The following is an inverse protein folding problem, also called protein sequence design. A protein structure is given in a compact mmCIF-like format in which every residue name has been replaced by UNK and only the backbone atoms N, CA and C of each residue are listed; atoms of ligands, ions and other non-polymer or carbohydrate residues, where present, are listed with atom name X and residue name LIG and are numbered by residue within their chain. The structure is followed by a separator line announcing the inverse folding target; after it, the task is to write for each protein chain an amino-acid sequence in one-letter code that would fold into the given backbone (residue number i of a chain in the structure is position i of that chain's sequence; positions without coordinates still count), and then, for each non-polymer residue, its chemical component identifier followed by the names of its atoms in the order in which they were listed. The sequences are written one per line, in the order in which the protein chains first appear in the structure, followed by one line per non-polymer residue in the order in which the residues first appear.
data_IF_389110553859
#
_entry.id   IF_389110553859
#
_cell.length_a   1.000
_cell.length_b   1.000
_cell.length_c   1.000
_cell.angle_alpha   90.00
_cell.angle_beta   90.00
_cell.angle_gamma   90.00
#
_symmetry.space_group_name_H-M   'P 1'
#
loop_
_entity.id
_entity.type
_entity.pdbx_description
1 polymer ?
#
# COMPACT_ATOMS: atom_id res chain seq x y z
N UNK A 1 0.91 -4.28 3.66
CA UNK A 1 2.11 -4.19 4.40
C UNK A 1 2.66 -3.35 3.54
N UNK A 2 2.63 -2.23 3.28
CA UNK A 2 3.69 -0.76 2.75
C UNK A 2 4.59 -1.77 2.61
N UNK A 3 5.25 -2.19 1.35
CA UNK A 3 7.00 -2.56 1.45
C UNK A 3 7.45 -0.90 1.43
N UNK A 4 7.84 -0.09 2.41
CA UNK A 4 8.70 0.18 2.94
C UNK A 4 9.93 -0.37 2.59
N UNK A 5 10.59 -0.24 2.04
CA UNK A 5 12.15 -0.22 1.90
C UNK A 5 13.02 0.91 2.58
N UNK A 6 12.75 0.33 4.17
CA UNK A 6 13.30 0.93 4.95
C UNK A 6 15.40 1.11 4.50
N UNK A 7 15.47 2.08 4.05
CA UNK A 7 16.67 2.20 3.82
C UNK A 7 17.35 2.39 5.14
N UNK A 8 18.25 1.10 5.93
CA UNK A 8 18.57 0.71 7.00
C UNK A 8 19.61 2.48 7.43
N UNK A 9 18.54 2.85 8.26
CA UNK A 9 19.33 3.94 8.99
C UNK A 9 20.64 3.78 9.35
N UNK A 10 21.82 4.44 9.76
CA UNK A 10 23.24 3.87 10.34
C UNK A 10 23.03 3.36 11.78
N UNK A 11 23.11 2.10 11.87
CA UNK A 11 23.03 0.82 12.92
C UNK A 11 22.19 1.38 14.00
N UNK A 12 21.40 1.47 14.19
CA UNK A 12 20.78 1.79 15.95
C UNK A 12 21.02 0.87 16.79
N UNK A 13 21.68 1.52 17.88
CA UNK A 13 21.66 0.90 19.18
C UNK A 13 21.23 -0.51 19.52
N UNK A 14 22.36 -1.77 19.76
CA UNK A 14 21.58 -2.83 20.08
C UNK A 14 19.93 -2.81 20.78
N UNK A 15 19.66 -1.96 21.53
CA UNK A 15 17.90 -1.63 21.91
C UNK A 15 16.99 -1.21 21.06
N UNK A 16 17.66 -0.82 20.21
CA UNK A 16 16.58 -0.18 18.40
C UNK A 16 16.15 -1.60 17.83
N UNK A 17 17.30 -2.64 17.78
CA UNK A 17 17.29 -4.28 16.72
C UNK A 17 16.76 -4.71 17.70
N UNK A 18 16.67 -4.88 19.29
CA UNK A 18 15.96 -5.71 20.16
C UNK A 18 14.74 -5.20 19.37
N UNK A 19 14.18 -3.92 19.52
CA UNK A 19 12.43 -3.11 19.86
C UNK A 19 12.00 -3.62 18.52
N UNK A 20 12.83 -3.53 17.55
CA UNK A 20 12.32 -3.83 15.60
C UNK A 20 11.86 -5.02 16.03
N UNK A 21 13.21 -6.18 16.45
CA UNK A 21 12.66 -7.58 16.18
C UNK A 21 11.64 -7.99 17.29
N UNK A 22 11.37 -7.40 18.18
CA UNK A 22 10.28 -7.93 19.13
C UNK A 22 9.20 -7.21 18.63
N UNK A 23 9.05 -6.53 17.59
CA UNK A 23 8.12 -5.92 16.98
C UNK A 23 7.68 -6.87 15.90
N UNK A 24 8.45 -7.47 15.11
CA UNK A 24 8.63 -8.09 14.28
C UNK A 24 7.60 -9.40 14.64
N UNK A 25 8.31 -9.76 15.89
CA UNK A 25 8.11 -11.09 16.76
C UNK A 25 6.37 -11.19 16.88
N UNK A 26 6.23 -9.76 17.99
CA UNK A 26 4.49 -9.32 18.14
C UNK A 26 3.57 -9.44 16.97
N UNK A 27 3.98 -9.01 16.14
CA UNK A 27 3.32 -8.96 14.50
C UNK A 27 2.68 -10.42 14.01
N UNK A 28 4.29 -11.22 13.85
CA UNK A 28 3.78 -12.77 13.51
C UNK A 28 2.67 -13.56 14.37
N UNK A 29 2.62 -13.30 15.89
CA UNK A 29 2.16 -14.03 16.82
C UNK A 29 1.10 -13.26 16.44
N UNK A 30 0.25 -12.01 15.92
CA UNK A 30 -0.34 -11.51 16.68
C UNK A 30 -1.37 -11.81 14.65
N UNK A 31 -0.68 -12.38 13.92
CA UNK A 31 -0.94 -12.23 12.55
C UNK A 31 -0.20 -13.83 11.62
N UNK A 32 -1.06 -15.19 12.34
CA UNK A 32 -0.47 -16.10 11.52
C UNK A 32 -0.75 -16.29 10.47
N UNK A 33 0.35 -16.73 9.79
CA UNK A 33 -0.18 -16.68 7.99
C UNK A 33 -0.11 -15.50 7.18
N UNK A 34 -0.34 -14.75 7.41
CA UNK A 34 -0.22 -13.29 6.87
C UNK A 34 1.16 -13.38 6.19
N UNK A 35 1.92 -13.27 6.58
CA UNK A 35 3.32 -12.78 6.21
C UNK A 35 3.71 -14.16 5.46
N UNK A 36 3.10 -15.69 4.95
CA UNK A 36 3.48 -16.61 4.33
C UNK A 36 2.79 -16.38 3.28
N UNK A 37 1.66 -15.70 3.16
CA UNK A 37 0.85 -15.26 1.75
C UNK A 37 1.37 -14.53 1.67
N UNK A 38 2.01 -13.21 1.89
CA UNK A 38 2.87 -12.27 1.67
C UNK A 38 3.98 -12.81 0.50
N UNK A 39 4.51 -13.59 1.77
CA UNK A 39 5.73 -13.92 0.62
C UNK A 39 5.54 -14.92 -0.31
N UNK A 40 4.26 -15.64 -0.44
CA UNK A 40 3.68 -16.66 -1.73
C UNK A 40 3.75 -15.28 -2.84
N UNK A 41 2.87 -14.61 -2.65
CA UNK A 41 2.69 -13.50 -3.37
C UNK A 41 4.38 -12.87 -4.21
N UNK A 42 4.66 -12.17 -3.18
CA UNK A 42 6.31 -11.94 -3.52
C UNK A 42 6.54 -12.57 -4.66
N UNK A 43 6.86 -14.06 -4.03
CA UNK A 43 7.55 -14.86 -5.07
C UNK A 43 6.97 -15.32 -6.65
N UNK A 44 5.66 -15.10 -6.81
CA UNK A 44 4.87 -15.06 -7.79
C UNK A 44 5.37 -13.25 -9.16
N UNK A 45 5.80 -12.29 -8.10
CA UNK A 45 6.58 -11.45 -8.95
C UNK A 45 7.90 -11.38 -9.45
N UNK A 46 8.01 -10.94 -10.53
CA UNK A 46 9.33 -10.82 -11.12
C UNK A 46 9.99 -9.60 -10.65
N UNK A 47 11.17 -10.50 -9.65
CA UNK A 47 12.57 -9.29 -8.63
C UNK A 47 13.66 -9.36 -9.51
N UNK A 48 13.88 -8.35 -9.83
CA UNK A 48 15.44 -8.03 -11.11
C UNK A 48 15.52 -6.63 -9.94
N UNK A 49 16.38 -6.87 -9.16
CA UNK A 49 17.34 -8.09 -8.50
C UNK A 49 16.87 -8.94 -7.91
N UNK A 50 17.19 -10.05 -7.71
CA UNK A 50 16.73 -10.77 -6.87
C UNK A 50 17.24 -10.87 -5.24
N UNK A 51 18.04 -10.06 -5.11
CA UNK A 51 18.72 -9.20 -4.14
C UNK A 51 18.22 -8.24 -3.35
N UNK A 52 17.84 -8.59 -1.99
CA UNK A 52 17.15 -7.22 -1.59
C UNK A 52 18.53 -6.44 -1.47
N UNK A 53 17.67 -5.10 -1.97
CA UNK A 53 18.45 -3.92 -1.64
C UNK A 53 18.76 -3.17 0.20
N UNK A 54 20.34 -3.40 0.53
CA UNK A 54 19.79 -2.81 1.65
C UNK A 54 20.85 -1.70 1.98
N UNK A 55 21.47 -1.35 1.06
CA UNK A 55 21.42 0.50 1.23
C UNK A 55 21.46 1.03 0.31
N UNK A 56 22.14 2.64 0.19
CA UNK A 56 22.23 3.54 -0.73
C UNK A 56 23.26 3.16 -2.10
N UNK A 57 24.20 2.76 -1.71
CA UNK A 57 24.89 2.33 -2.77
C UNK A 57 24.65 0.60 -3.68
N UNK A 58 23.43 -0.20 -2.88
CA UNK A 58 23.00 -1.07 -3.74
C UNK A 58 21.98 -0.16 -4.81
N UNK A 59 21.14 0.61 -3.88
CA UNK A 59 19.95 1.13 -5.12
C UNK A 59 20.79 1.48 -5.97
N UNK A 60 21.87 2.77 -5.60
CA UNK A 60 22.55 3.28 -6.63
C UNK A 60 23.38 2.71 -7.94
N UNK A 61 23.35 1.77 -7.84
CA UNK A 61 24.50 0.70 -8.57
C UNK A 61 22.87 -0.17 -9.54
N UNK A 62 22.29 -0.23 -8.55
CA UNK A 62 21.14 -0.89 -10.16
C UNK A 62 20.40 0.21 -10.74
N UNK A 63 20.60 1.56 -10.59
CA UNK A 63 20.18 2.63 -11.34
C UNK A 63 20.85 2.69 -12.53
N UNK A 64 22.56 2.11 -12.55
CA UNK A 64 23.20 1.85 -13.72
C UNK A 64 22.94 0.82 -14.83
N UNK A 65 21.96 -0.01 -14.53
CA UNK A 65 21.38 -1.26 -15.27
C UNK A 65 20.33 -0.88 -15.89
N UNK A 66 19.35 0.18 -15.35
CA UNK A 66 17.91 0.52 -16.03
C UNK A 66 18.44 2.25 -16.87
N UNK A 67 17.66 2.25 -17.64
CA UNK A 67 17.42 3.73 -18.33
C UNK A 67 16.23 4.30 -18.02
N UNK A 68 15.69 3.59 -17.60
CA UNK A 68 14.43 4.73 -16.59
C UNK A 68 14.28 4.12 -15.16
N UNK A 69 13.92 5.03 -14.57
CA UNK A 69 13.41 4.94 -12.95
C UNK A 69 12.22 5.55 -12.48
N UNK A 70 11.16 4.58 -12.16
CA UNK A 70 9.78 5.47 -11.57
C UNK A 70 9.54 5.12 -10.25
N UNK A 71 9.31 6.55 -9.84
CA UNK A 71 8.71 6.61 -8.12
C UNK A 71 6.75 6.46 -8.20
N UNK A 72 6.59 5.67 -7.21
CA UNK A 72 5.12 5.47 -7.00
C UNK A 72 4.45 4.13 -7.50
N UNK A 73 3.27 3.98 -7.77
CA UNK A 73 2.25 4.83 -6.81
C UNK A 73 2.15 5.22 -5.21
N UNK A 74 0.87 5.03 -4.83
CA UNK A 74 0.85 5.18 -3.23
C UNK A 74 1.38 6.00 -2.66
N UNK A 75 1.29 6.61 -1.59
CA UNK A 75 1.86 7.57 -0.72
C UNK A 75 3.00 7.92 -0.40
N UNK A 76 4.30 7.73 -1.67
CA UNK A 76 5.39 7.95 -1.39
C UNK A 76 6.16 9.20 -0.86
N UNK A 77 4.98 10.11 -1.01
CA UNK A 77 5.81 11.43 -1.17
C UNK A 77 4.46 12.02 0.44
N UNK A 78 3.83 11.30 1.26
CA UNK A 78 3.37 11.52 2.81
C UNK A 78 4.48 11.55 3.49
N UNK A 79 5.02 12.42 4.27
CA UNK A 79 5.71 12.64 5.31
C UNK A 79 4.93 12.38 6.67
N UNK A 80 3.73 12.36 6.60
CA UNK A 80 3.12 11.53 7.83
C UNK A 80 3.38 9.99 8.26
N UNK A 81 3.36 9.28 6.63
CA UNK A 81 4.15 7.77 7.20
C UNK A 81 4.86 7.11 6.31
N UNK A 82 5.75 8.02 5.79
CA UNK A 82 7.23 8.04 5.36
C UNK A 82 8.35 8.92 6.04
N UNK A 83 9.15 7.81 6.84
CA UNK A 83 9.87 8.63 7.51
C UNK A 83 11.34 9.63 7.21
N UNK A 84 11.51 8.93 5.47
CA UNK A 84 12.41 9.87 5.33
C UNK A 84 11.96 9.95 3.48
N UNK A 85 11.44 11.18 2.99
CA UNK A 85 10.97 10.88 1.33
C UNK A 85 11.93 10.63 0.39
N UNK A 86 13.45 11.48 0.92
CA UNK A 86 14.40 11.70 0.17
C UNK A 86 14.80 10.81 -1.09
N UNK A 87 14.69 9.31 -0.28
CA UNK A 87 14.74 8.22 -1.25
C UNK A 87 13.75 8.21 -2.57
N UNK A 88 12.53 8.76 -2.22
CA UNK A 88 11.44 8.52 -3.03
C UNK A 88 11.21 10.20 -3.90
N UNK A 89 12.44 10.80 -3.80
CA UNK A 89 12.79 12.38 -4.65
C UNK A 89 13.97 11.58 -5.84
N UNK A 90 14.09 10.01 -5.48
CA UNK A 90 15.05 9.69 -6.55
C UNK A 90 16.65 10.31 -6.90
N UNK A 91 17.17 11.16 -5.76
CA UNK A 91 18.01 12.10 -5.78
C UNK A 91 19.54 10.73 -6.31
N UNK A 92 19.28 9.30 -5.63
CA UNK A 92 20.38 8.56 -6.24
C UNK A 92 20.45 8.22 -7.52
N UNK A 93 19.45 8.79 -8.11
CA UNK A 93 19.39 8.32 -10.03
C UNK A 93 20.34 8.83 -10.00
N UNK A 94 21.63 8.52 -11.69
CA UNK A 94 22.15 9.38 -11.89
C UNK A 94 21.00 9.80 -13.12
N UNK A 95 21.97 11.40 -13.55
CA UNK A 95 21.33 12.14 -14.62
C UNK A 95 21.31 11.30 -16.26
N UNK A 96 22.01 10.12 -16.34
CA UNK A 96 21.95 9.45 -17.71
C UNK A 96 20.50 8.16 -17.29
N UNK A 97 19.94 8.20 -16.36
CA UNK A 97 18.39 7.40 -16.04
C UNK A 97 18.03 8.31 -15.65
N UNK A 98 16.96 8.16 -16.96
CA UNK A 98 15.31 8.98 -16.90
C UNK A 98 14.63 8.78 -15.16
N UNK A 99 14.37 9.89 -14.90
CA UNK A 99 13.44 9.54 -13.56
C UNK A 99 11.57 9.79 -13.94
N UNK A 100 10.61 9.37 -13.47
CA UNK A 100 9.31 9.68 -13.41
C UNK A 100 8.40 9.27 -12.21
N UNK A 101 7.78 9.96 -12.07
CA UNK A 101 6.44 9.48 -11.25
C UNK A 101 5.65 8.96 -11.70
N UNK A 102 4.44 7.49 -11.10
CA UNK A 102 3.59 7.35 -11.59
C UNK A 102 2.71 7.04 -10.51
N UNK A 103 1.47 7.71 -10.48
CA UNK A 103 0.30 8.19 -9.55
C UNK A 103 1.29 8.16 -8.23
N UNK A 104 1.82 8.96 -7.91
CA UNK A 104 2.71 9.23 -6.52
C UNK A 104 1.64 10.30 -5.75
N UNK A 105 1.85 9.83 -4.33
CA UNK A 105 0.96 10.50 -3.30
C UNK A 105 1.11 11.83 -1.94
N UNK A 106 0.96 12.77 -2.54
CA UNK A 106 1.22 13.17 -0.54
C UNK A 106 -0.07 12.76 0.66
N UNK A 107 -1.39 12.09 -0.07
CA UNK A 107 -2.01 11.36 0.87
C UNK A 107 -2.78 12.62 1.45
N UNK A 108 -2.09 13.64 1.18
CA UNK A 108 -2.73 15.18 2.14
C UNK A 108 -2.76 16.42 0.87
N UNK A 109 -3.44 17.46 1.24
CA UNK A 109 -3.16 18.75 0.57
C UNK A 109 -2.15 19.48 1.35
N UNK A 110 -1.84 19.31 3.01
CA UNK A 110 -0.99 20.04 3.97
C UNK A 110 0.15 19.46 3.50
N UNK A 111 0.94 19.49 2.53
CA UNK A 111 2.77 19.33 2.43
C UNK A 111 3.93 20.41 3.58
N UNK A 112 4.28 19.84 4.16
CA UNK A 112 5.26 20.72 5.23
C UNK A 112 6.43 21.42 4.12
N UNK A 113 6.26 22.71 4.68
CA UNK A 113 7.45 23.76 3.66
C UNK A 113 8.87 22.98 3.46
N UNK A 114 9.67 21.95 4.56
CA UNK A 114 10.44 20.76 4.19
C UNK A 114 10.41 19.75 3.10
N UNK A 115 9.18 19.24 2.74
CA UNK A 115 8.68 18.24 1.93
C UNK A 115 8.36 19.41 0.42
N UNK A 116 8.06 20.15 0.48
CA UNK A 116 7.92 21.57 -0.79
C UNK A 116 9.28 21.53 -0.80
N UNK A 117 9.95 22.08 -0.19
CA UNK A 117 11.50 22.71 -0.80
C UNK A 117 12.53 20.92 -1.31
N UNK A 118 12.10 19.79 -0.94
CA UNK A 118 12.62 18.81 -1.53
C UNK A 118 11.99 18.59 -2.95
N UNK A 119 10.87 18.62 -3.07
CA UNK A 119 10.03 18.45 -4.29
C UNK A 119 10.79 19.43 -5.71
N UNK A 120 10.84 21.01 -4.85
CA UNK A 120 11.40 22.08 -5.80
C UNK A 120 13.00 21.29 -5.93
N UNK A 121 13.53 21.11 -5.81
CA UNK A 121 15.05 20.83 -5.80
C UNK A 121 14.97 19.75 -6.25
N UNK A 122 14.14 18.32 -6.55
CA UNK A 122 14.46 17.14 -6.80
C UNK A 122 13.65 17.34 -8.19
N UNK A 123 12.12 17.26 -8.16
CA UNK A 123 11.23 16.98 -9.52
C UNK A 123 11.49 17.87 -10.40
N UNK A 124 11.94 18.62 -10.71
CA UNK A 124 12.88 19.52 -12.10
C UNK A 124 13.47 18.65 -13.02
N UNK A 125 13.93 17.85 -12.30
CA UNK A 125 15.02 16.55 -12.92
C UNK A 125 14.51 15.54 -13.35
N UNK A 126 12.89 14.75 -13.36
CA UNK A 126 12.19 14.24 -13.60
C UNK A 126 11.47 14.46 -15.17
N UNK A 127 11.60 13.79 -15.84
CA UNK A 127 10.87 13.66 -17.42
C UNK A 127 9.70 13.61 -17.75
N UNK A 128 8.88 13.40 -16.48
CA UNK A 128 7.20 13.68 -16.19
C UNK A 128 6.68 13.02 -14.51
N UNK A 129 5.77 14.36 -14.48
CA UNK A 129 5.64 13.81 -13.12
C UNK A 129 4.51 13.39 -12.99
N UNK A 130 3.92 12.24 -12.64
CA UNK A 130 2.21 12.25 -12.54
C UNK A 130 1.71 11.60 -10.82
N UNK A 131 0.82 11.91 -10.58
CA UNK A 131 0.31 12.10 -9.08
C UNK A 131 -1.23 11.51 -9.10
N UNK A 132 -1.45 10.60 -8.45
CA UNK A 132 -2.71 10.25 -7.73
C UNK A 132 -3.96 10.83 -7.60
N UNK A 133 -3.76 12.28 -6.91
CA UNK A 133 -4.65 13.19 -6.63
C UNK A 133 -4.61 14.29 -7.22
N UNK A 134 -5.78 15.12 -7.65
CA UNK A 134 -5.82 16.05 -8.57
C UNK A 134 -5.13 17.20 -6.94
N UNK A 135 -5.30 17.11 -5.58
CA UNK A 135 -4.91 17.77 -4.39
C UNK A 135 -2.82 17.80 -4.48
N UNK A 136 -2.78 16.73 -4.75
CA UNK A 136 -1.04 16.52 -4.94
C UNK A 136 -0.90 17.32 -6.03
N UNK A 137 -1.52 17.45 -7.31
CA UNK A 137 -1.32 18.45 -8.64
C UNK A 137 -1.40 19.75 -8.20
N UNK A 138 -2.35 19.93 -7.03
CA UNK A 138 -2.67 21.53 -6.84
C UNK A 138 -1.39 22.00 -6.15
N UNK A 139 -0.98 21.44 -5.36
CA UNK A 139 0.48 21.70 -4.58
C UNK A 139 1.55 21.77 -5.29
N UNK A 140 1.79 20.87 -6.05
CA UNK A 140 3.38 20.97 -7.07
C UNK A 140 2.81 22.02 -7.90
N UNK A 141 1.44 22.50 -8.51
CA UNK A 141 1.35 23.34 -9.47
C UNK A 141 1.87 25.15 -8.51
N UNK A 142 1.64 25.13 -6.97
CA UNK A 142 1.60 26.20 -6.35
C UNK A 142 3.52 26.11 -5.86
N UNK A 143 3.92 25.53 -6.27
CA UNK A 143 5.75 25.73 -6.18
C UNK A 143 6.12 25.38 -7.54
N UNK A 144 5.13 25.47 -8.82
CA UNK A 144 5.91 25.63 -10.51
C UNK A 144 6.12 24.48 -11.09
N UNK A 145 5.76 23.35 -10.18
CA UNK A 145 6.10 22.19 -10.47
C UNK A 145 4.59 21.68 -11.36
N UNK A 146 4.68 20.95 -12.87
CA UNK A 146 3.30 20.72 -13.84
C UNK A 146 3.43 19.01 -13.47
N UNK A 147 2.35 18.69 -12.91
CA UNK A 147 2.17 17.59 -12.42
C UNK A 147 0.65 16.95 -13.19
N UNK A 148 0.63 15.82 -13.92
CA UNK A 148 -0.45 14.74 -14.02
C UNK A 148 -1.62 14.16 -13.37
N UNK A 149 -2.85 14.34 -12.91
CA UNK A 149 -3.22 13.74 -12.07
C UNK A 149 -3.55 12.69 -13.12
N UNK A 150 -3.30 11.01 -12.56
CA UNK A 150 -3.77 10.13 -13.17
C UNK A 150 -4.69 9.15 -12.30
N UNK A 151 -5.08 8.08 -12.70
CA UNK A 151 -5.80 7.19 -11.69
C UNK A 151 -4.50 5.88 -11.43
N UNK A 152 -4.67 5.25 -10.12
CA UNK A 152 -3.64 5.16 -9.30
C UNK A 152 -3.32 3.11 -10.74
N UNK A 153 -2.74 2.63 -10.39
CA UNK A 153 -2.56 1.40 -11.05
C UNK A 153 -2.89 0.04 -10.65
N UNK A 154 -3.85 -0.07 -9.87
CA UNK A 154 -4.86 -1.01 -10.06
C UNK A 154 -6.14 -0.71 -10.67
N UNK A 155 -6.22 0.24 -11.57
CA UNK A 155 -7.18 0.70 -12.17
C UNK A 155 -6.61 0.47 -13.78
N UNK A 156 -5.29 0.15 -13.97
CA UNK A 156 -4.30 -0.29 -15.53
C UNK A 156 -4.84 -1.88 -15.92
N UNK A 157 -5.33 -2.15 -14.93
CA UNK A 157 -6.22 -4.29 -15.34
C UNK A 157 -7.22 -4.21 -15.42
N UNK A 158 -8.33 -5.24 -15.96
CA UNK A 158 -9.43 -4.79 -15.51
C UNK A 158 -9.89 -6.22 -14.60
N UNK A 159 -11.09 -6.30 -14.64
CA UNK A 159 -10.88 -7.03 -13.53
C UNK A 159 -10.83 -8.70 -13.11
N UNK A 160 -11.09 -9.31 -14.93
CA UNK A 160 -10.91 -10.66 -15.38
C UNK A 160 -9.21 -10.92 -15.01
N UNK A 161 -8.67 -9.56 -15.01
CA UNK A 161 -6.94 -10.15 -14.93
C UNK A 161 -7.08 -10.03 -13.58
N UNK A 162 -7.76 -9.60 -12.74
CA UNK A 162 -7.32 -9.67 -11.21
C UNK A 162 -7.57 -10.58 -10.85
N UNK A 163 -9.00 -11.40 -10.99
CA UNK A 163 -9.57 -12.80 -11.00
C UNK A 163 -8.41 -14.29 -10.87
N UNK A 164 -7.56 -13.92 -11.62
CA UNK A 164 -6.36 -14.98 -11.78
C UNK A 164 -5.46 -14.71 -10.88
N UNK A 165 -5.19 -14.10 -10.19
CA UNK A 165 -4.49 -14.56 -8.93
C UNK A 165 -5.59 -14.03 -7.62
N UNK A 166 -6.80 -14.87 -7.37
CA UNK A 166 -7.32 -14.71 -6.61
C UNK A 166 -6.68 -16.16 -5.51
N UNK A 167 -7.00 -15.87 -3.98
CA UNK A 167 -6.84 -17.10 -3.52
C UNK A 167 -7.85 -17.51 -2.55
N UNK A 168 -8.50 -18.45 -2.28
CA UNK A 168 -9.64 -18.66 -1.09
C UNK A 168 -8.89 -18.04 0.60
N UNK A 169 -9.80 -17.78 0.78
CA UNK A 169 -8.59 -17.71 2.41
C UNK A 169 -9.17 -18.52 3.40
N UNK A 170 -8.62 -19.16 4.34
CA UNK A 170 -8.46 -20.06 4.89
C UNK A 170 -9.74 -19.93 6.13
N UNK A 171 -10.72 -20.78 6.15
CA UNK A 171 -11.78 -21.16 7.19
C UNK A 171 -12.79 -20.18 6.54
N UNK A 172 -12.84 -19.77 5.23
CA UNK A 172 -14.40 -19.43 4.42
C UNK A 172 -14.85 -20.70 3.38
N UNK A 173 -16.39 -20.77 3.83
CA UNK A 173 -17.16 -21.61 2.98
C UNK A 173 -17.54 -20.74 1.93
N UNK A 174 -16.96 -21.27 0.31
CA UNK A 174 -17.09 -20.06 -0.96
C UNK A 174 -18.58 -19.80 -1.23
N UNK A 175 -19.23 -20.55 -0.27
CA UNK A 175 -20.90 -21.15 -0.59
C UNK A 175 -22.14 -20.09 -0.85
N UNK A 176 -21.55 -19.25 0.46
CA UNK A 176 -22.37 -18.14 1.16
C UNK A 176 -21.98 -16.78 0.60
N UNK A 177 -23.05 -15.82 0.63
CA UNK A 177 -22.21 -14.72 0.54
C UNK A 177 -22.27 -13.53 2.28
N UNK A 178 -21.55 -12.70 2.10
CA UNK A 178 -20.91 -12.74 3.40
C UNK A 178 -20.41 -10.90 3.33
N UNK A 179 -20.58 -10.16 4.48
CA UNK A 179 -20.19 -8.56 4.21
C UNK A 179 -18.68 -8.74 4.79
N UNK A 180 -17.63 -8.08 4.19
CA UNK A 180 -16.08 -7.89 4.16
C UNK A 180 -15.91 -6.62 5.22
N UNK A 181 -15.81 -6.85 6.20
CA UNK A 181 -15.15 -5.30 6.91
C UNK A 181 -14.24 -5.13 6.74
N UNK A 182 -13.03 -3.92 6.30
CA UNK A 182 -11.95 -3.57 6.13
C UNK A 182 -11.79 -2.21 7.01
N UNK A 183 -10.36 -2.45 8.16
CA UNK A 183 -10.31 -1.00 8.41
C UNK A 183 -8.69 -0.81 8.66
N UNK A 184 -8.36 0.38 8.44
CA UNK A 184 -7.08 0.49 8.68
C UNK A 184 -6.73 1.40 9.76
N UNK A 185 -7.81 2.37 10.10
CA UNK A 185 -8.35 3.48 11.09
C UNK A 185 -9.29 2.51 12.18
N UNK A 186 -9.47 2.49 13.49
CA UNK A 186 -10.29 2.49 13.87
C UNK A 186 -11.31 3.00 13.67
N UNK A 187 -12.76 2.86 13.07
CA UNK A 187 -13.64 3.55 13.10
C UNK A 187 -15.22 2.70 13.01
N UNK A 188 -15.29 3.16 14.87
CA UNK A 188 -16.40 2.85 15.34
C UNK A 188 -18.22 2.81 14.56
N UNK A 189 -18.02 3.76 13.39
CA UNK A 189 -19.73 4.10 13.27
C UNK A 189 -19.63 3.47 11.91
N UNK A 190 -18.35 3.46 11.29
CA UNK A 190 -18.23 1.64 9.90
C UNK A 190 -18.44 0.77 10.33
N UNK A 191 -17.87 0.74 11.75
CA UNK A 191 -17.89 -1.07 12.13
C UNK A 191 -19.21 -1.23 12.57
N UNK A 192 -19.94 -0.47 13.45
CA UNK A 192 -21.32 -0.94 13.63
C UNK A 192 -22.84 -0.72 12.67
N UNK A 193 -22.02 0.13 11.28
CA UNK A 193 -23.32 0.19 10.02
C UNK A 193 -22.17 -1.08 9.45
N UNK A 194 -21.76 -1.61 9.32
CA UNK A 194 -21.30 -3.37 8.79
C UNK A 194 -21.90 -3.93 9.56
N UNK A 195 -21.77 -4.44 10.90
CA UNK A 195 -22.58 -5.43 11.84
C UNK A 195 -24.10 -4.87 11.19
N UNK A 196 -24.88 -4.01 11.30
CA UNK A 196 -25.92 -4.01 11.36
C UNK A 196 -26.44 -4.63 9.89
N UNK A 197 -25.68 -4.30 8.81
CA UNK A 197 -26.02 -4.70 7.76
C UNK A 197 -26.09 -6.01 7.60
N UNK A 198 -24.94 -6.86 8.24
CA UNK A 198 -25.21 -8.12 8.62
C UNK A 198 -25.81 -8.89 8.35
N UNK A 199 -26.13 -8.06 9.90
CA UNK A 199 -27.70 -8.98 10.65
C UNK A 199 -29.21 -8.83 9.87
N UNK A 200 -29.09 -7.55 9.00
CA UNK A 200 -30.46 -7.17 8.46
C UNK A 200 -30.45 -8.37 7.03
N UNK A 201 -29.69 -8.63 6.62
CA UNK A 201 -29.70 -9.69 5.31
C UNK A 201 -29.12 -10.93 5.29
N UNK A 202 -28.88 -11.41 7.16
CA UNK A 202 -28.63 -12.54 7.49
C UNK A 202 -27.28 -12.91 6.70
N UNK A 203 -26.29 -12.59 6.64
CA UNK A 203 -25.02 -12.57 6.35
C UNK A 203 -23.77 -12.72 7.03
N UNK A 204 -22.67 -13.20 6.72
CA UNK A 204 -21.50 -13.73 7.99
C UNK A 204 -21.01 -12.01 8.10
N UNK A 205 -20.60 -11.47 9.04
CA UNK A 205 -19.45 -10.63 8.95
C UNK A 205 -17.78 -10.70 8.90
N UNK A 206 -17.27 -10.79 8.08
CA UNK A 206 -15.43 -11.05 8.23
C UNK A 206 -14.67 -9.86 8.36
N UNK A 207 -13.95 -9.81 9.30
CA UNK A 207 -13.33 -8.59 9.78
C UNK A 207 -11.56 -9.00 9.36
N UNK A 208 -11.12 -7.99 8.56
CA UNK A 208 -9.52 -8.05 8.22
C UNK A 208 -9.12 -6.90 8.34
N UNK A 209 -7.79 -6.84 9.01
CA UNK A 209 -7.00 -5.64 9.06
C UNK A 209 -5.47 -6.74 8.90
N UNK A 210 -4.59 -5.70 8.56
CA UNK A 210 -3.34 -5.81 7.81
C UNK A 210 -2.16 -6.12 9.17
N UNK A 211 -2.29 -5.52 10.25
CA UNK A 211 -1.87 -6.21 11.55
C UNK A 211 -2.69 -6.77 12.61
N UNK A 212 -3.69 -7.85 11.95
CA UNK A 212 -4.48 -8.55 12.90
C UNK A 212 -5.32 -8.17 13.76
N UNK A 213 -5.16 -6.65 13.57
CA UNK A 213 -5.61 -5.69 15.29
C UNK A 213 -7.05 -6.46 15.00
N UNK A 214 -7.84 -6.66 16.45
CA UNK A 214 -9.17 -6.93 16.55
C UNK A 214 -9.90 -5.05 16.81
N UNK A 215 -10.43 -4.42 15.43
CA UNK A 215 -10.91 -3.76 15.19
C UNK A 215 -12.80 -3.16 15.31
N UNK A 216 -13.15 -4.59 15.84
CA UNK A 216 -14.75 -4.17 16.47
C UNK A 216 -14.62 -5.27 17.05
N UNK A 217 -15.60 -5.81 17.66
CA UNK A 217 -15.95 -6.65 18.61
C UNK A 217 -16.89 -7.29 17.99
N UNK A 218 -17.46 -6.97 16.77
CA UNK A 218 -18.53 -7.77 16.05
C UNK A 218 -17.49 -8.60 14.61
N UNK A 219 -18.25 -9.42 14.49
CA UNK A 219 -18.05 -10.36 13.17
C UNK A 219 -16.67 -11.09 13.63
N UNK A 220 -16.40 -11.90 12.69
CA UNK A 220 -15.42 -12.72 12.28
C UNK A 220 -13.84 -12.58 11.91
N UNK A 221 -12.95 -12.11 12.64
CA UNK A 221 -11.88 -11.86 12.72
C UNK A 221 -10.95 -13.17 11.82
N UNK A 222 -10.41 -12.86 10.28
CA UNK A 222 -9.50 -13.73 9.10
C UNK A 222 -8.31 -13.31 9.11
N UNK A 223 -7.53 -14.12 9.92
CA UNK A 223 -6.18 -14.19 9.61
C UNK A 223 -5.53 -14.64 8.66
N UNK A 224 -4.29 -14.56 8.59
CA UNK A 224 -3.83 -15.18 7.50
C UNK A 224 -4.32 -14.58 6.16
N UNK A 225 -4.38 -13.42 6.02
CA UNK A 225 -5.08 -12.73 4.58
C UNK A 225 -3.94 -11.97 3.96
N UNK A 226 -3.24 -12.37 2.98
CA UNK A 226 -2.15 -11.66 1.43
C UNK A 226 -3.01 -11.17 0.66
N UNK A 227 -2.48 -10.80 -0.64
CA UNK A 227 -2.65 -9.67 -1.32
C UNK A 227 -4.00 -10.83 -1.98
N UNK A 228 -3.63 -12.17 -2.00
CA UNK A 228 -4.70 -13.00 -3.17
C UNK A 228 -6.09 -12.70 -2.41
N UNK A 229 -5.86 -13.28 -1.57
CA UNK A 229 -6.69 -13.70 -0.53
C UNK A 229 -8.22 -12.23 -0.41
N UNK A 230 -6.98 -11.34 -0.28
CA UNK A 230 -7.41 -9.52 0.28
C UNK A 230 -8.28 -9.59 -1.47
N UNK A 231 -7.69 -9.85 -2.99
CA UNK A 231 -8.57 -9.79 -3.74
C UNK A 231 -9.95 -10.84 -4.31
N UNK A 232 -9.64 -11.71 -3.73
CA UNK A 232 -10.73 -12.78 -3.28
C UNK A 232 -11.82 -11.95 -2.61
N UNK A 233 -11.76 -11.76 -1.60
CA UNK A 233 -11.98 -11.81 -0.47
C UNK A 233 -13.45 -10.24 -0.95
N UNK A 234 -12.96 -8.93 -1.70
CA UNK A 234 -13.55 -8.03 -2.01
C UNK A 234 -14.51 -8.53 -3.37
N UNK A 235 -14.07 -9.09 -4.30
CA UNK A 235 -14.47 -9.75 -5.30
C UNK A 235 -15.43 -10.51 -5.30
N UNK A 236 -15.79 -11.59 -3.73
CA UNK A 236 -16.53 -12.48 -2.87
C UNK A 236 -17.66 -11.66 -1.96
N UNK A 237 -17.79 -10.58 -1.65
CA UNK A 237 -18.37 -10.26 -0.91
C UNK A 237 -19.57 -9.47 -1.37
N UNK A 238 -20.70 -9.67 -0.40
CA UNK A 238 -22.13 -9.12 -1.16
C UNK A 238 -22.29 -7.12 -0.39
N UNK A 239 -21.21 -7.15 0.15
CA UNK A 239 -21.16 -5.48 0.50
C UNK A 239 -19.38 -5.61 1.09
N UNK A 240 -19.07 -4.48 0.91
CA UNK A 240 -17.59 -4.36 1.37
C UNK A 240 -18.29 -2.94 2.30
N UNK A 241 -17.59 -2.65 3.62
CA UNK A 241 -16.99 -1.57 4.54
C UNK A 241 -15.91 -1.20 4.64
N UNK A 242 -15.12 -0.20 4.29
CA UNK A 242 -13.95 0.20 4.42
C UNK A 242 -13.42 1.69 4.37
N UNK A 243 -12.07 1.88 5.10
CA UNK A 243 -11.84 3.33 5.16
C UNK A 243 -10.20 2.96 4.29
N UNK A 244 -9.99 2.22 3.63
CA UNK A 244 -8.75 2.08 2.64
C UNK A 244 -9.20 2.22 1.15
N UNK A 245 -8.10 3.27 0.28
CA UNK A 245 -7.92 3.68 -0.91
C UNK A 245 -8.37 2.58 -1.57
N UNK A 246 -7.68 1.35 -1.76
CA UNK A 246 -6.75 0.00 -2.36
C UNK A 246 -8.47 -0.98 -2.04
N UNK A 247 -9.46 -0.51 -1.05
CA UNK A 247 -10.61 -1.98 -0.64
C UNK A 247 -11.66 -1.11 -1.77
N UNK A 248 -11.76 0.34 -1.31
CA UNK A 248 -12.73 1.21 -3.01
C UNK A 248 -12.34 0.91 -4.08
N UNK A 249 -10.96 1.18 -4.52
CA UNK A 249 -10.94 0.68 -5.88
C UNK A 249 -11.04 -0.49 -5.97
N UNK A 250 -10.67 -1.21 -4.89
CA UNK A 250 -10.97 -3.04 -5.68
C UNK A 250 -12.73 -3.19 -5.75
N UNK A 251 -13.37 -2.20 -5.10
CA UNK A 251 -14.92 -2.80 -5.12
C UNK A 251 -15.97 -2.05 -5.83
N UNK A 252 -14.69 -0.57 -6.89
CA UNK A 252 -15.40 -0.15 -8.10
C UNK A 252 -15.01 -1.25 -8.98
N UNK A 253 -13.94 -1.34 -9.30
CA UNK A 253 -13.85 -2.66 -10.25
C UNK A 253 -14.32 -3.99 -10.60
N UNK A 254 -14.69 -4.16 -9.28
CA UNK A 254 -15.51 -5.81 -9.42
C UNK A 254 -16.69 -5.23 -8.88
N UNK A 255 -17.82 -3.58 -8.64
CA UNK A 255 -18.85 -3.79 -8.63
C UNK A 255 -19.73 -3.97 -7.02
N UNK A 256 -18.81 -4.04 -6.24
CA UNK A 256 -19.31 -3.52 -4.71
C UNK A 256 -19.84 -2.68 -3.86
#
# INVERSE_FOLDING_TARGET
PNLHYRLEKPQPGCLSALKSALKAAAIHMIVPGSSANFKRFESMMTKNPAVPTRSTDDIRNLSLVYDRIFVGSDQVWNEKIVDDIAPYMLDWVPETCKKASYAASCGTAEVSEATLAAMRTHLPSFTAVSVREQATAQVLAGIGIHAEAVADPVFLLPADAWTQIESVPDGITADKSFVLLYLLRRDNAAAATAAEYAERHGQRLYVIHPMGAKMTDCGTLLNGVGPREFVWLIHHAGAVFSNSFHAASFSVIFEK
#
